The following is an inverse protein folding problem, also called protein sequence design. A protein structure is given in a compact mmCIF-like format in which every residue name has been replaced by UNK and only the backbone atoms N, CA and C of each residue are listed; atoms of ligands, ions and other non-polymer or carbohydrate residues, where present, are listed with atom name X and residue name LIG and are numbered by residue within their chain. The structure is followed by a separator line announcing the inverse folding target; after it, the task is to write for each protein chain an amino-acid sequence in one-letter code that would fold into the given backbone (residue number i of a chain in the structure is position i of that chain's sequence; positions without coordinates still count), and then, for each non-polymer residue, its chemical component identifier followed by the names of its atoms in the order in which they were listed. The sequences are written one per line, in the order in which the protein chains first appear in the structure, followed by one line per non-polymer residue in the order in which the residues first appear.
data_IF_501439936363
#
_entry.id   IF_501439936363
#
_cell.length_a   1.000
_cell.length_b   1.000
_cell.length_c   1.000
_cell.angle_alpha   90.00
_cell.angle_beta   90.00
_cell.angle_gamma   90.00
#
_symmetry.space_group_name_H-M   'P 1'
#
loop_
_entity.id
_entity.type
_entity.pdbx_description
1 polymer ?
#
# COMPACT_ATOMS: atom_id res chain seq x y z
N UNK A 1 38.41 34.85 1.26
CA UNK A 1 38.59 34.22 1.44
C UNK A 1 38.19 33.00 2.50
N UNK A 2 38.33 33.05 3.87
CA UNK A 2 37.55 32.64 4.67
C UNK A 2 35.89 31.99 4.55
N UNK A 3 35.55 33.04 4.60
CA UNK A 3 34.20 33.36 4.62
C UNK A 3 33.50 32.79 3.43
N UNK A 4 33.87 32.57 2.10
CA UNK A 4 33.60 32.02 0.85
C UNK A 4 33.90 29.95 1.28
N UNK A 5 35.20 29.73 1.90
CA UNK A 5 35.26 28.16 2.19
C UNK A 5 34.28 27.70 3.59
N UNK A 6 34.21 28.34 4.40
CA UNK A 6 33.75 28.49 5.58
C UNK A 6 31.40 28.13 4.79
N UNK A 7 31.06 29.10 4.09
CA UNK A 7 29.53 28.87 3.26
C UNK A 7 29.76 27.31 2.11
N UNK A 8 30.77 27.32 1.51
CA UNK A 8 30.98 25.91 1.20
C UNK A 8 31.28 24.98 1.75
N UNK A 9 31.45 24.75 2.80
CA UNK A 9 31.51 23.83 3.66
C UNK A 9 30.00 23.39 4.57
N UNK A 10 29.24 24.40 4.67
CA UNK A 10 28.06 24.57 5.16
C UNK A 10 27.26 23.76 3.95
N UNK A 11 27.35 24.15 3.00
CA UNK A 11 26.47 23.64 1.69
C UNK A 11 27.09 21.76 1.30
N UNK A 12 28.22 21.78 1.43
CA UNK A 12 28.44 20.24 1.56
C UNK A 12 28.06 19.83 2.60
N UNK A 13 27.65 20.50 4.08
CA UNK A 13 26.91 19.37 5.08
C UNK A 13 25.73 19.55 5.02
N UNK A 14 25.31 20.42 4.22
CA UNK A 14 23.50 20.62 3.98
C UNK A 14 23.18 19.50 3.42
N UNK A 15 23.95 19.65 1.97
CA UNK A 15 23.96 18.29 0.96
C UNK A 15 24.18 16.71 1.88
N UNK A 16 25.28 16.37 2.26
CA UNK A 16 25.31 15.01 2.66
C UNK A 16 24.02 14.49 3.60
N UNK A 17 23.52 15.35 4.51
CA UNK A 17 22.12 15.17 5.61
C UNK A 17 21.33 14.23 4.12
N UNK A 18 21.10 15.22 3.50
CA UNK A 18 19.97 14.69 1.84
C UNK A 18 20.16 12.87 1.80
N UNK A 19 21.62 12.85 1.15
CA UNK A 19 22.46 11.99 0.84
C UNK A 19 22.49 10.64 1.53
N UNK A 20 22.52 11.07 3.04
CA UNK A 20 22.57 10.32 4.63
C UNK A 20 21.27 9.34 4.02
N UNK A 21 20.01 10.59 4.75
CA UNK A 21 19.02 10.06 4.40
C UNK A 21 18.03 9.47 3.40
N UNK A 22 18.74 9.68 1.80
CA UNK A 22 18.11 9.20 0.61
C UNK A 22 18.80 7.84 0.48
N UNK A 23 20.29 7.98 1.25
CA UNK A 23 20.93 6.35 1.22
C UNK A 23 20.31 5.24 2.47
N UNK A 24 19.52 6.05 3.36
CA UNK A 24 19.35 5.25 4.41
C UNK A 24 17.77 4.91 3.67
N UNK A 25 16.74 5.68 3.24
CA UNK A 25 15.33 5.37 2.96
C UNK A 25 15.50 4.31 1.66
N UNK A 26 16.75 4.22 0.89
CA UNK A 26 16.84 3.35 0.09
C UNK A 26 17.53 2.08 0.45
N UNK A 27 17.95 1.63 1.44
CA UNK A 27 18.99 0.67 2.28
C UNK A 27 17.78 0.07 2.52
N UNK A 28 16.71 -1.39 2.09
CA UNK A 28 15.78 -1.65 3.03
C UNK A 28 16.48 -2.71 4.63
N UNK A 29 17.60 -2.94 4.41
CA UNK A 29 18.16 -3.48 5.55
C UNK A 29 18.42 -3.08 6.67
N UNK A 30 18.92 -1.59 6.52
CA UNK A 30 18.94 -0.61 7.40
C UNK A 30 17.40 -0.37 7.99
N UNK A 31 17.07 0.14 7.16
CA UNK A 31 15.35 0.72 7.67
C UNK A 31 14.72 -0.28 8.32
N UNK A 32 14.45 -1.30 8.43
CA UNK A 32 13.98 -2.97 8.97
C UNK A 32 14.92 -2.95 10.20
N UNK A 33 16.27 -3.06 9.98
CA UNK A 33 16.97 -3.09 11.40
C UNK A 33 16.61 -1.73 12.62
N UNK A 34 16.30 -0.75 11.86
CA UNK A 34 16.36 0.66 12.86
C UNK A 34 14.86 0.54 13.87
N UNK A 35 14.16 -0.02 12.45
CA UNK A 35 12.21 -0.10 12.86
C UNK A 35 12.20 -1.09 13.60
N UNK A 36 12.58 -2.25 13.87
CA UNK A 36 12.46 -3.20 15.20
C UNK A 36 13.82 -2.61 16.53
N UNK A 37 14.54 -2.00 16.64
CA UNK A 37 15.02 -1.70 17.35
C UNK A 37 14.17 -0.33 18.50
N UNK A 38 13.69 0.12 17.61
CA UNK A 38 13.07 1.25 17.94
C UNK A 38 11.60 1.43 18.40
N UNK A 39 11.33 0.25 17.67
CA UNK A 39 9.56 -0.22 18.32
C UNK A 39 8.80 0.87 17.01
N UNK A 40 9.61 1.53 16.39
CA UNK A 40 9.01 2.39 15.28
C UNK A 40 7.45 1.46 14.53
N UNK A 41 6.48 2.06 14.14
CA UNK A 41 5.47 1.49 13.02
C UNK A 41 5.27 1.83 11.88
N UNK A 42 5.62 1.06 10.87
CA UNK A 42 5.34 1.72 9.12
C UNK A 42 4.08 2.17 9.02
N UNK A 43 3.74 3.16 8.23
CA UNK A 43 2.35 4.08 8.24
C UNK A 43 1.64 2.65 7.50
N UNK A 44 0.20 2.34 7.72
CA UNK A 44 -0.69 2.05 6.79
C UNK A 44 -0.64 2.54 5.22
N UNK A 45 -0.25 3.85 5.64
CA UNK A 45 0.22 4.07 3.98
C UNK A 45 0.64 3.43 3.02
N UNK A 46 2.36 2.45 3.46
CA UNK A 46 3.14 2.37 2.70
C UNK A 46 2.79 0.69 3.14
N UNK A 47 1.69 -0.04 4.47
CA UNK A 47 1.64 -1.65 4.42
C UNK A 47 0.04 -2.06 3.82
N UNK A 48 -0.38 -1.50 3.42
CA UNK A 48 -2.21 -1.15 2.86
C UNK A 48 -2.84 -1.42 4.00
N UNK A 49 -2.34 -0.70 5.56
CA UNK A 49 -3.13 -1.10 6.80
C UNK A 49 -3.37 -2.26 7.05
N UNK A 50 -4.47 -2.35 8.52
CA UNK A 50 -4.11 -3.63 9.27
C UNK A 50 -5.40 -4.43 8.66
N UNK A 51 -4.98 -5.72 8.99
CA UNK A 51 -6.00 -6.83 8.42
C UNK A 51 -7.00 -6.50 9.01
N UNK A 52 -8.57 -6.18 8.38
CA UNK A 52 -9.99 -6.18 9.28
C UNK A 52 -10.22 -7.64 9.11
N UNK A 53 -10.33 -8.33 7.34
CA UNK A 53 -11.07 -9.66 7.66
C UNK A 53 -10.18 -10.71 6.41
N UNK A 54 -10.54 -11.65 6.76
CA UNK A 54 -9.65 -12.53 6.36
C UNK A 54 -10.71 -14.10 5.19
N UNK A 55 -10.89 -13.81 4.38
CA UNK A 55 -11.21 -14.86 3.50
C UNK A 55 -10.99 -15.97 3.20
N UNK A 56 -10.87 -17.55 3.85
CA UNK A 56 -10.33 -18.61 3.24
C UNK A 56 -11.35 -19.57 2.18
N UNK A 57 -11.04 -18.94 0.86
CA UNK A 57 -11.31 -20.25 0.23
C UNK A 57 -10.43 -21.34 -0.08
N UNK A 58 -11.52 -22.42 -0.66
CA UNK A 58 -10.49 -23.94 -1.26
C UNK A 58 -9.19 -23.54 -1.19
N UNK A 59 -8.97 -23.02 -2.89
CA UNK A 59 -7.65 -22.74 -3.34
C UNK A 59 -6.85 -21.09 -3.19
N UNK A 60 -7.32 -20.10 -2.39
CA UNK A 60 -6.76 -19.04 -2.22
C UNK A 60 -7.57 -18.27 -0.89
N UNK A 61 -6.82 -17.17 -0.37
CA UNK A 61 -7.21 -16.57 0.68
C UNK A 61 -6.65 -14.99 -0.17
N UNK A 62 -8.35 -14.51 0.69
CA UNK A 62 -8.39 -13.12 0.70
C UNK A 62 -8.16 -12.21 1.94
N UNK A 63 -7.37 -11.13 2.23
CA UNK A 63 -7.01 -10.05 3.51
C UNK A 63 -7.60 -9.06 2.81
N UNK A 64 -8.94 -8.61 3.62
CA UNK A 64 -8.98 -7.64 3.47
C UNK A 64 -8.57 -6.36 4.44
N UNK A 65 -7.81 -5.31 3.90
CA UNK A 65 -7.31 -4.69 5.21
C UNK A 65 -8.26 -3.50 5.68
N UNK A 66 -7.91 -2.82 6.08
CA UNK A 66 -9.16 -1.76 6.98
C UNK A 66 -8.63 -0.51 5.98
N UNK A 67 -9.51 -0.15 5.37
CA UNK A 67 -9.57 1.75 5.34
C UNK A 67 -8.57 2.32 5.29
N UNK A 68 -7.58 2.71 4.57
CA UNK A 68 -6.62 3.74 5.16
C UNK A 68 -6.60 4.96 4.66
N UNK A 69 -7.27 6.09 5.31
CA UNK A 69 -7.31 7.60 5.73
C UNK A 69 -6.77 8.23 6.33
N UNK A 70 -5.61 7.69 7.25
CA UNK A 70 -4.41 8.73 8.10
C UNK A 70 -3.48 9.35 6.79
N UNK A 71 -3.41 10.66 7.05
CA UNK A 71 -2.82 11.28 6.54
C UNK A 71 -1.47 12.48 8.20
N UNK A 72 -0.42 12.64 7.87
CA UNK A 72 0.44 13.29 8.94
C UNK A 72 -0.43 13.22 10.02
N UNK A 73 -0.60 14.77 10.06
CA UNK A 73 -1.90 15.31 10.79
C UNK A 73 -3.14 14.86 11.08
N UNK A 74 -3.52 14.92 10.09
CA UNK A 74 -4.74 14.31 10.20
C UNK A 74 -5.25 13.39 8.95
N UNK A 75 -6.37 12.73 9.43
CA UNK A 75 -7.24 12.11 8.57
C UNK A 75 -7.39 13.00 7.19
N UNK A 76 -7.08 11.93 5.57
CA UNK A 76 -7.70 12.69 4.66
C UNK A 76 -8.97 12.32 4.06
N UNK A 77 -9.75 13.43 3.34
CA UNK A 77 -11.04 12.71 2.77
C UNK A 77 -11.12 12.14 2.25
N UNK A 78 -9.86 11.26 0.96
CA UNK A 78 -9.62 10.52 0.23
C UNK A 78 -8.66 9.29 0.70
N UNK A 79 -8.67 8.20 0.94
CA UNK A 79 -8.50 7.05 1.24
C UNK A 79 -7.78 5.86 0.06
N UNK A 80 -7.78 4.51 0.67
CA UNK A 80 -7.73 3.30 -0.04
C UNK A 80 -7.90 2.17 0.84
N UNK A 81 -8.78 1.47 0.29
CA UNK A 81 -8.44 -0.24 0.99
C UNK A 81 -7.35 -1.59 -0.34
N UNK A 82 -7.27 -1.99 0.59
CA UNK A 82 -6.39 -2.83 -0.02
C UNK A 82 -6.83 -4.48 0.61
N UNK A 83 -6.58 -5.34 -0.92
CA UNK A 83 -7.07 -6.53 -0.79
C UNK A 83 -5.92 -7.53 -0.86
N UNK A 84 -5.33 -8.38 -0.35
CA UNK A 84 -4.28 -9.06 -0.68
C UNK A 84 -5.04 -10.53 -1.37
N UNK A 85 -4.64 -10.56 -2.68
CA UNK A 85 -5.37 -12.31 -2.82
C UNK A 85 -4.21 -13.24 -2.98
N UNK A 86 -4.00 -13.94 -2.29
CA UNK A 86 -3.56 -15.51 -1.80
C UNK A 86 -3.35 -16.92 -2.66
N UNK A 87 -2.14 -17.03 -3.04
CA UNK A 87 -2.97 -18.51 -3.62
C UNK A 87 -1.73 -19.24 -4.14
N UNK A 88 -1.37 -20.57 -3.52
CA UNK A 88 -0.68 -21.58 -3.96
C UNK A 88 -0.75 -21.34 -5.80
N UNK A 89 -1.66 -21.93 -6.13
CA UNK A 89 -1.94 -22.49 -7.75
C UNK A 89 -2.42 -20.55 -8.11
N UNK A 90 -2.10 -20.22 -8.68
CA UNK A 90 -2.44 -18.80 -9.30
C UNK A 90 -3.26 -19.11 -10.70
N UNK A 91 -4.95 -18.48 -10.59
CA UNK A 91 -5.68 -18.54 -11.53
C UNK A 91 -5.00 -17.60 -12.87
N UNK A 92 -5.38 -18.13 -14.36
CA UNK A 92 -5.32 -16.64 -15.42
C UNK A 92 -6.46 -15.65 -14.66
N UNK A 93 -7.71 -16.01 -13.81
CA UNK A 93 -8.20 -14.39 -13.96
C UNK A 93 -8.88 -14.70 -12.36
N UNK A 94 -8.39 -13.27 -11.80
CA UNK A 94 -8.95 -13.11 -10.72
C UNK A 94 -10.07 -12.37 -10.71
N UNK A 95 -11.12 -13.20 -10.46
CA UNK A 95 -12.67 -12.35 -10.30
C UNK A 95 -13.07 -12.50 -8.57
N UNK A 96 -13.28 -11.47 -8.19
CA UNK A 96 -13.90 -11.47 -6.81
C UNK A 96 -15.09 -10.29 -6.55
N UNK A 97 -15.88 -10.30 -5.67
CA UNK A 97 -17.03 -9.57 -5.32
C UNK A 97 -16.50 -9.54 -3.54
N UNK A 98 -16.05 -7.56 -3.80
CA UNK A 98 -15.75 -7.55 -1.94
C UNK A 98 -16.66 -6.96 -1.32
N UNK A 99 -16.95 -7.21 0.10
CA UNK A 99 -17.51 -6.79 0.39
C UNK A 99 -16.45 -5.75 1.89
N UNK A 100 -15.74 -4.69 2.03
CA UNK A 100 -14.92 -4.62 2.28
C UNK A 100 -15.47 -3.79 3.96
N UNK A 101 -16.49 -3.14 4.54
CA UNK A 101 -17.15 -2.36 5.77
C UNK A 101 -17.52 -3.58 6.37
N UNK A 102 -17.92 -4.30 5.71
CA UNK A 102 -19.02 -5.89 6.43
C UNK A 102 -20.31 -5.33 6.52
N UNK A 103 -21.18 -4.62 6.09
CA UNK A 103 -22.57 -4.46 6.04
C UNK A 103 -23.46 -5.63 4.87
N UNK A 104 -22.74 -6.38 4.22
CA UNK A 104 -23.38 -7.97 3.74
C UNK A 104 -23.41 -7.07 2.78
N UNK A 105 -23.19 -5.83 2.06
CA UNK A 105 -23.39 -5.63 0.47
C UNK A 105 -22.08 -5.87 -0.17
N UNK A 106 -22.29 -6.20 -1.47
CA UNK A 106 -20.52 -5.77 -2.51
C UNK A 106 -20.66 -4.19 -2.64
N UNK A 107 -19.01 -4.06 -2.26
CA UNK A 107 -18.79 -2.56 -2.32
C UNK A 107 -18.24 -2.47 -3.34
N UNK A 108 -17.52 -3.51 -4.31
CA UNK A 108 -17.16 -3.64 -5.72
C UNK A 108 -16.75 -4.61 -6.27
N UNK A 109 -16.51 -5.23 -7.87
CA UNK A 109 -16.35 -6.04 -7.76
C UNK A 109 -14.90 -5.60 -8.86
N UNK A 110 -14.26 -6.94 -9.20
CA UNK A 110 -13.06 -7.02 -9.48
C UNK A 110 -12.73 -8.38 -10.64
N UNK A 111 -12.47 -8.15 -11.93
CA UNK A 111 -11.73 -9.49 -12.32
C UNK A 111 -10.42 -8.45 -13.14
N UNK A 112 -9.64 -9.61 -12.87
CA UNK A 112 -7.95 -9.11 -13.67
C UNK A 112 -7.58 -10.15 -14.45
N UNK A 113 -7.51 -10.34 -15.42
CA UNK A 113 -6.45 -11.13 -16.35
C UNK A 113 -4.72 -11.09 -16.83
N UNK A 114 -4.03 -11.93 -15.44
CA UNK A 114 -3.38 -11.80 -15.02
C UNK A 114 -2.17 -12.11 -16.48
N UNK A 115 -2.26 -12.24 -17.85
CA UNK A 115 -1.51 -12.97 -18.94
C UNK A 115 -1.67 -11.77 -19.10
N UNK A 116 -2.46 -10.82 -19.85
CA UNK A 116 -3.00 -9.53 -20.50
C UNK A 116 -2.70 -8.14 -19.64
N UNK A 117 -2.74 -8.15 -17.95
CA UNK A 117 -2.46 -7.52 -17.22
C UNK A 117 -3.38 -5.99 -17.21
N UNK A 118 -4.84 -6.45 -17.93
CA UNK A 118 -6.16 -6.32 -18.03
C UNK A 118 -6.93 -5.99 -16.39
N UNK A 119 -7.50 -5.38 -16.32
CA UNK A 119 -8.86 -5.63 -14.92
C UNK A 119 -10.15 -4.57 -15.60
N UNK A 120 -11.33 -5.24 -15.20
CA UNK A 120 -12.42 -4.69 -15.43
C UNK A 120 -12.68 -4.70 -13.56
N UNK A 121 -13.38 -3.65 -13.48
CA UNK A 121 -13.50 -2.97 -12.16
C UNK A 121 -15.31 -1.80 -11.97
N UNK A 122 -15.85 -2.73 -11.29
CA UNK A 122 -17.10 -2.07 -11.09
C UNK A 122 -17.31 -1.49 -8.97
N UNK A 123 -17.27 0.07 -9.18
CA UNK A 123 -17.59 0.41 -7.50
C UNK A 123 -19.21 0.24 -7.81
N UNK A 124 -19.80 -0.37 -6.77
CA UNK A 124 -21.22 -0.61 -6.24
C UNK A 124 -21.62 0.30 -5.21
N UNK A 125 -20.57 0.59 -4.46
CA UNK A 125 -20.88 1.75 -2.87
C UNK A 125 -20.27 2.86 -3.38
N UNK A 126 -21.00 3.78 -2.89
CA UNK A 126 -20.74 5.58 -3.16
C UNK A 126 -19.30 5.53 -2.64
N UNK A 127 -18.46 5.35 -1.60
CA UNK A 127 -17.24 5.08 -1.18
C UNK A 127 -16.50 4.74 -2.13
N UNK A 128 -16.45 4.05 -2.78
CA UNK A 128 -15.41 3.21 -4.05
C UNK A 128 -15.31 4.05 -5.09
N UNK A 129 -14.12 4.50 -5.06
CA UNK A 129 -13.93 5.96 -6.40
C UNK A 129 -13.70 5.39 -7.49
N UNK A 130 -12.55 4.19 -7.66
CA UNK A 130 -11.51 3.71 -8.53
C UNK A 130 -10.69 2.67 -8.18
N UNK A 131 -10.73 1.37 -9.17
CA UNK A 131 -9.45 0.98 -8.93
C UNK A 131 -8.26 2.32 -8.85
N UNK A 132 -7.28 1.82 -7.92
CA UNK A 132 -5.75 2.63 -8.31
C UNK A 132 -4.89 1.35 -8.90
N UNK A 133 -5.42 0.36 -8.69
CA UNK A 133 -3.86 -0.57 -9.56
C UNK A 133 -3.85 -2.31 -8.74
N UNK A 134 -3.49 -3.54 -9.01
CA UNK A 134 -3.31 -4.50 -8.91
C UNK A 134 -1.87 -4.59 -8.94
N UNK A 135 -0.96 -5.02 -8.03
CA UNK A 135 0.08 -5.12 -7.80
C UNK A 135 0.56 -6.55 -7.38
N UNK A 136 1.63 -7.24 -8.38
CA UNK A 136 2.21 -8.50 -7.80
C UNK A 136 3.06 -8.53 -6.55
N UNK A 137 2.41 -9.24 -5.72
CA UNK A 137 3.32 -9.97 -4.07
C UNK A 137 3.69 -11.01 -4.22
N UNK A 138 4.39 -10.80 -3.36
CA UNK A 138 5.03 -12.58 -2.68
C UNK A 138 4.02 -13.95 -2.97
N UNK A 139 2.86 -13.70 -2.51
CA UNK A 139 2.37 -14.42 -1.72
C UNK A 139 1.04 -14.26 -3.34
N UNK A 140 0.85 -13.44 -4.18
CA UNK A 140 -0.19 -13.43 -5.10
C UNK A 140 0.17 -11.95 -5.48
N UNK A 141 -1.49 -11.63 -5.60
CA UNK A 141 -1.74 -9.99 -6.22
C UNK A 141 -2.13 -9.59 -4.78
N UNK A 142 -1.70 -8.21 -4.47
CA UNK A 142 -2.17 -6.63 -4.16
C UNK A 142 -3.50 -5.88 -4.66
N UNK A 143 -4.81 -5.86 -4.54
CA UNK A 143 -5.36 -5.03 -4.83
C UNK A 143 -6.15 -3.78 -4.23
N UNK A 144 -5.43 -2.45 -4.64
CA UNK A 144 -5.23 -1.40 -3.92
C UNK A 144 -6.99 -0.24 -4.76
N UNK A 145 -8.20 -0.31 -3.95
CA UNK A 145 -9.13 0.88 -4.44
C UNK A 145 -9.20 1.76 -3.79
N UNK A 146 -9.20 2.70 -4.68
CA UNK A 146 -9.55 4.28 -4.37
C UNK A 146 -10.81 4.38 -3.26
N UNK A 147 -10.83 5.21 -2.11
CA UNK A 147 -12.08 5.68 -1.38
C UNK A 147 -12.28 7.05 -1.10
N UNK A 148 -13.50 7.49 -0.81
CA UNK A 148 -13.38 8.51 -0.52
C UNK A 148 -14.07 8.22 1.00
N UNK A 149 -14.43 9.51 1.90
CA UNK A 149 -15.24 9.44 3.35
C UNK A 149 -17.17 9.85 2.66
#
# INVERSE_FOLDING_TARGET
MIKLKAILGYIIAVLTLFVVLATFIGNDFCARKFINITSLKVSPLYTGGEISKVISLEDCQLKIHKPVFQGLFSDRSKGFVEVDYESKNMPQIISQSIDFDGDGKIDFSIKYDIKNNKSEFEALNKNVVSLNGVYKIKSGYAIKVNLKK
#
